data_IF_067819677696
#
_entry.id   IF_067819677696
#
_cell.length_a   1.000
_cell.length_b   1.000
_cell.length_c   1.000
_cell.angle_alpha   90.00
_cell.angle_beta   90.00
_cell.angle_gamma   90.00
#
_symmetry.space_group_name_H-M   'P 1'
#
loop_
_entity.id
_entity.type
_entity.pdbx_description
1 polymer ?
#
# COMPACT_ATOMS: atom_id res chain seq x y z
N UNK A 1 0.70 -48.10 -12.78
CA UNK A 1 1.52 -46.78 -12.95
C UNK A 1 1.70 -45.93 -14.50
N UNK A 2 0.28 -44.99 -14.30
CA UNK A 2 0.32 -43.55 -15.55
C UNK A 2 0.33 -42.34 -14.23
N UNK A 3 1.98 -41.86 -14.84
CA UNK A 3 2.25 -40.90 -13.87
C UNK A 3 0.96 -39.48 -14.31
N UNK A 4 0.86 -38.45 -13.29
CA UNK A 4 -0.15 -37.28 -12.73
C UNK A 4 1.17 -36.61 -13.30
N UNK A 5 0.74 -35.50 -14.39
CA UNK A 5 1.57 -34.20 -14.91
C UNK A 5 0.74 -33.25 -14.36
N UNK A 6 0.74 -32.83 -13.62
CA UNK A 6 0.13 -31.38 -12.52
C UNK A 6 0.77 -30.13 -13.49
N UNK A 7 -0.20 -29.72 -14.46
CA UNK A 7 0.40 -28.31 -14.97
C UNK A 7 0.48 -27.53 -13.97
N UNK A 8 1.85 -26.92 -14.25
CA UNK A 8 2.20 -25.59 -13.71
C UNK A 8 1.49 -24.61 -14.17
N UNK A 9 0.52 -23.80 -12.91
CA UNK A 9 -0.62 -22.76 -13.23
C UNK A 9 0.85 -21.96 -13.52
N UNK A 10 1.54 -21.24 -14.89
CA UNK A 10 1.76 -20.13 -15.21
C UNK A 10 1.40 -19.41 -14.66
N UNK A 11 1.28 -18.56 -13.30
CA UNK A 11 0.50 -17.45 -13.10
C UNK A 11 0.85 -16.07 -14.03
N UNK A 12 0.30 -16.68 -15.17
CA UNK A 12 -0.17 -15.24 -15.66
C UNK A 12 -0.47 -13.40 -15.20
N UNK A 13 0.79 -13.05 -14.95
CA UNK A 13 0.79 -11.85 -14.66
C UNK A 13 -0.19 -11.31 -15.61
N UNK A 14 -1.46 -10.82 -15.61
CA UNK A 14 -2.35 -9.88 -16.44
C UNK A 14 -1.87 -8.80 -15.84
N UNK A 15 -1.51 -7.48 -16.81
CA UNK A 15 -0.98 -6.68 -16.17
C UNK A 15 -2.02 -6.16 -15.07
N UNK A 16 -1.65 -5.72 -13.75
CA UNK A 16 -2.30 -5.49 -12.83
C UNK A 16 -2.94 -4.03 -13.37
N UNK A 17 -3.99 -3.87 -13.44
CA UNK A 17 -5.20 -2.43 -13.39
C UNK A 17 -4.47 -1.48 -12.75
N UNK A 18 -3.89 -0.21 -13.26
CA UNK A 18 -3.23 0.69 -12.35
C UNK A 18 -4.33 1.22 -11.29
N UNK A 19 -4.04 1.44 -9.94
CA UNK A 19 -4.39 1.87 -8.92
C UNK A 19 -5.03 3.61 -9.18
N UNK A 20 -4.40 4.20 -10.06
CA UNK A 20 -4.46 5.50 -10.15
C UNK A 20 -3.94 5.96 -11.30
N UNK A 21 -4.14 6.56 -12.74
CA UNK A 21 -3.84 7.34 -13.68
C UNK A 21 -4.29 8.70 -13.72
N UNK A 22 -3.87 9.83 -13.98
CA UNK A 22 -3.94 10.84 -14.33
C UNK A 22 -2.69 11.92 -14.58
N UNK A 23 -2.90 12.95 -15.03
CA UNK A 23 -1.86 14.41 -15.88
C UNK A 23 -2.13 15.04 -14.01
N UNK A 24 -0.45 14.88 -13.70
CA UNK A 24 -0.14 16.18 -12.68
C UNK A 24 1.01 16.78 -12.58
N UNK A 25 0.76 17.89 -12.04
CA UNK A 25 2.19 18.99 -12.59
C UNK A 25 3.47 18.54 -11.71
N UNK A 26 4.86 18.17 -11.81
CA UNK A 26 5.42 17.51 -10.79
C UNK A 26 6.47 18.87 -11.21
N UNK A 27 6.98 19.48 -9.57
CA UNK A 27 8.16 20.41 -9.22
C UNK A 27 9.73 19.69 -9.76
N UNK A 28 10.11 20.80 -10.60
CA UNK A 28 11.39 19.91 -11.00
C UNK A 28 12.53 20.97 -10.48
N UNK A 29 12.63 22.01 -9.81
CA UNK A 29 13.61 22.44 -9.12
C UNK A 29 13.47 24.16 -9.31
N UNK A 30 14.30 24.80 -8.71
CA UNK A 30 14.02 26.45 -9.02
C UNK A 30 15.24 26.89 -10.04
N UNK A 31 14.20 27.43 -11.41
CA UNK A 31 15.34 27.88 -12.29
C UNK A 31 15.83 29.07 -12.00
N UNK A 32 16.23 29.84 -12.75
CA UNK A 32 16.96 30.94 -12.87
C UNK A 32 16.20 31.99 -12.11
N UNK A 33 15.05 32.56 -13.03
CA UNK A 33 13.96 33.37 -12.47
C UNK A 33 12.66 32.74 -11.78
N UNK A 34 12.36 31.53 -11.99
CA UNK A 34 10.80 30.92 -11.43
C UNK A 34 11.30 29.58 -10.62
N UNK A 35 10.21 29.00 -10.14
CA UNK A 35 9.74 27.50 -9.83
C UNK A 35 9.45 27.08 -11.50
N UNK A 36 10.28 25.49 -11.86
CA UNK A 36 9.84 25.09 -13.02
C UNK A 36 9.01 24.02 -12.12
N UNK A 37 7.60 23.74 -13.26
CA UNK A 37 7.03 22.52 -13.02
C UNK A 37 6.53 22.69 -14.27
N UNK A 38 6.81 20.50 -14.68
CA UNK A 38 6.34 20.57 -15.65
C UNK A 38 5.05 19.70 -15.64
N UNK A 39 4.49 19.56 -16.27
CA UNK A 39 3.12 18.50 -16.68
C UNK A 39 3.83 16.74 -17.28
N UNK A 40 3.72 15.98 -16.03
CA UNK A 40 3.65 15.00 -16.17
C UNK A 40 2.16 13.69 -16.21
N UNK A 41 2.62 12.49 -17.37
CA UNK A 41 1.15 12.02 -16.53
C UNK A 41 2.00 10.70 -16.24
N UNK A 42 1.04 10.38 -14.49
CA UNK A 42 1.25 9.36 -13.81
C UNK A 42 0.56 8.74 -13.72
N UNK A 43 0.85 7.28 -13.35
CA UNK A 43 0.90 5.82 -13.19
C UNK A 43 0.98 5.36 -11.87
N UNK A 44 -0.18 5.24 -10.97
CA UNK A 44 0.25 4.68 -9.98
C UNK A 44 -0.24 3.15 -10.43
N UNK A 45 0.83 2.12 -9.94
CA UNK A 45 0.76 0.44 -10.16
C UNK A 45 1.75 0.05 -8.80
N UNK A 46 0.49 -0.83 -7.70
CA UNK A 46 1.74 -1.35 -6.78
C UNK A 46 2.31 -0.27 -5.53
N UNK A 47 3.17 -0.57 -5.05
CA UNK A 47 4.25 0.46 -4.73
C UNK A 47 5.09 1.09 -5.61
N UNK A 48 4.85 1.13 -7.08
CA UNK A 48 5.22 1.75 -7.69
C UNK A 48 4.43 2.75 -8.41
N UNK A 49 5.41 3.96 -8.05
CA UNK A 49 4.80 5.71 -9.08
C UNK A 49 5.73 5.81 -10.77
N UNK A 50 4.97 5.59 -11.51
CA UNK A 50 5.60 5.65 -12.64
C UNK A 50 5.05 7.04 -13.43
N UNK A 51 6.30 7.94 -14.25
CA UNK A 51 6.25 9.14 -14.44
C UNK A 51 6.75 9.51 -15.65
N UNK A 52 5.76 10.06 -16.83
CA UNK A 52 6.29 10.23 -18.13
C UNK A 52 5.91 11.09 -18.43
N UNK A 53 6.58 11.84 -19.89
CA UNK A 53 5.70 13.43 -20.88
C UNK A 53 4.37 13.35 -21.35
N UNK A 54 4.21 11.92 -21.63
CA UNK A 54 3.19 11.76 -22.37
C UNK A 54 2.26 10.38 -21.78
N UNK A 55 0.78 10.54 -22.42
CA UNK A 55 0.17 9.62 -21.89
C UNK A 55 1.09 7.92 -22.59
N UNK A 56 1.06 7.33 -21.54
CA UNK A 56 1.93 5.72 -22.12
C UNK A 56 0.97 4.72 -21.34
N UNK A 57 0.36 3.25 -22.54
CA UNK A 57 0.70 2.77 -22.38
C UNK A 57 1.60 1.47 -21.70
N UNK A 58 2.85 1.65 -22.26
CA UNK A 58 3.81 1.22 -22.57
C UNK A 58 5.01 1.05 -21.54
N UNK A 59 5.08 0.36 -20.94
CA UNK A 59 6.32 0.38 -19.81
C UNK A 59 7.84 1.13 -20.60
N UNK A 60 8.05 1.11 -21.54
CA UNK A 60 9.52 0.95 -22.18
C UNK A 60 9.42 2.59 -22.49
N UNK A 61 8.55 3.63 -22.38
CA UNK A 61 8.21 4.87 -22.57
C UNK A 61 8.35 5.51 -21.33
N UNK A 62 8.63 4.64 -20.00
CA UNK A 62 8.63 5.41 -18.92
C UNK A 62 9.91 6.04 -18.34
N UNK A 63 9.54 7.69 -18.03
CA UNK A 63 11.06 8.39 -17.97
C UNK A 63 11.52 8.21 -16.54
N UNK A 64 10.65 7.98 -15.84
CA UNK A 64 11.31 7.88 -13.74
C UNK A 64 10.01 6.98 -13.18
N UNK A 65 10.52 6.26 -12.36
CA UNK A 65 10.15 5.06 -11.67
C UNK A 65 10.44 5.61 -10.31
N UNK A 66 9.47 5.67 -9.54
CA UNK A 66 9.50 5.94 -8.51
C UNK A 66 9.07 5.23 -6.86
N UNK A 67 9.96 4.35 -6.34
CA UNK A 67 9.59 3.85 -5.21
C UNK A 67 9.15 3.81 -3.93
N UNK A 68 7.73 3.51 -3.99
CA UNK A 68 6.88 4.53 -2.82
C UNK A 68 7.28 4.21 -1.79
N UNK A 69 8.25 2.68 -1.45
CA UNK A 69 8.58 2.37 0.04
C UNK A 69 9.56 2.80 0.33
N UNK A 70 10.20 3.61 -0.25
CA UNK A 70 11.53 4.64 0.39
C UNK A 70 10.67 6.34 0.61
N UNK A 71 9.55 6.28 0.87
CA UNK A 71 8.36 7.27 1.15
C UNK A 71 7.89 6.89 2.62
N UNK A 72 7.18 7.79 2.78
CA UNK A 72 6.99 7.85 4.65
C UNK A 72 5.23 8.07 4.35
N UNK A 73 4.91 8.99 3.48
CA UNK A 73 3.41 10.08 3.29
C UNK A 73 3.63 11.06 2.22
N UNK A 74 1.98 11.39 1.85
CA UNK A 74 1.83 11.93 1.05
C UNK A 74 0.79 12.95 1.74
N UNK A 75 1.06 14.12 2.10
CA UNK A 75 0.27 14.99 2.43
C UNK A 75 0.03 16.06 1.50
N UNK A 76 -1.15 17.21 2.16
CA UNK A 76 -1.52 18.56 1.65
C UNK A 76 -0.12 19.37 2.30
N UNK A 77 0.61 20.13 0.88
CA UNK A 77 1.22 21.27 1.56
C UNK A 77 0.70 22.35 1.54
N UNK A 78 0.58 22.76 2.95
CA UNK A 78 -0.11 23.66 4.31
C UNK A 78 1.16 24.57 4.34
N UNK A 79 1.23 26.02 3.81
CA UNK A 79 1.43 27.21 3.77
C UNK A 79 0.99 27.86 4.64
N UNK A 80 2.01 27.90 6.26
CA UNK A 80 1.19 28.36 7.11
C UNK A 80 0.65 30.18 7.12
N UNK A 81 1.19 30.85 5.87
CA UNK A 81 0.80 31.80 5.58
C UNK A 81 0.65 32.01 4.19
N UNK A 82 -0.13 30.93 3.70
CA UNK A 82 -0.40 31.31 1.83
C UNK A 82 -1.54 31.53 1.48
N UNK A 83 -2.50 32.16 1.86
CA UNK A 83 -4.31 32.06 1.30
C UNK A 83 -4.11 31.66 -0.52
N UNK A 84 -3.69 31.48 -0.83
CA UNK A 84 -3.43 31.29 -2.49
C UNK A 84 -3.93 30.64 -3.08
N UNK A 85 -5.64 30.13 -3.68
CA UNK A 85 -5.91 29.27 -3.96
C UNK A 85 -5.34 28.24 -4.81
N UNK A 86 -4.20 28.52 -5.58
CA UNK A 86 -3.18 27.56 -6.03
C UNK A 86 -2.70 26.72 -4.86
N UNK A 87 -2.77 26.86 -3.91
CA UNK A 87 -2.47 25.73 -2.62
C UNK A 87 -3.29 24.75 -2.14
N UNK A 88 -4.32 24.90 -2.72
CA UNK A 88 -5.53 23.58 -2.63
C UNK A 88 -5.24 22.48 -2.95
N UNK A 89 -4.52 22.61 -4.74
CA UNK A 89 -4.40 21.50 -5.08
C UNK A 89 -2.64 20.59 -4.98
N UNK A 90 -2.00 21.62 -3.90
CA UNK A 90 -0.38 21.84 -3.69
C UNK A 90 -0.26 20.15 -2.87
N UNK A 91 0.27 19.31 -3.02
CA UNK A 91 0.58 18.38 -2.10
C UNK A 91 2.12 17.77 -2.25
N UNK A 92 2.38 17.30 -1.09
CA UNK A 92 4.01 16.96 -1.36
C UNK A 92 3.92 15.19 -0.78
N UNK A 93 5.10 14.55 -1.23
CA UNK A 93 5.67 13.24 -1.05
C UNK A 93 6.63 13.36 -0.33
N UNK A 94 6.82 12.73 1.24
CA UNK A 94 7.64 13.07 2.02
C UNK A 94 8.46 11.61 2.07
N UNK A 95 10.24 12.17 1.69
CA UNK A 95 10.83 10.66 1.95
C UNK A 95 10.75 10.77 3.16
N UNK A 96 11.25 8.96 3.59
CA UNK A 96 11.20 8.14 4.44
C UNK A 96 12.68 9.16 5.41
N UNK A 97 12.36 9.36 6.63
CA UNK A 97 13.29 9.88 7.22
C UNK A 97 14.37 8.35 7.72
N UNK A 98 15.09 7.24 6.97
CA UNK A 98 15.81 6.50 7.22
C UNK A 98 17.47 6.96 7.03
N UNK A 99 18.19 6.78 7.70
CA UNK A 99 20.03 6.53 7.81
C UNK A 99 19.93 5.75 6.46
N UNK A 100 20.30 6.67 5.59
CA UNK A 100 20.78 6.13 4.09
C UNK A 100 20.26 6.16 3.10
N UNK A 101 18.73 7.35 2.86
CA UNK A 101 17.64 7.25 2.11
C UNK A 101 18.24 9.32 1.48
N UNK A 102 18.40 8.50 0.45
CA UNK A 102 18.77 10.10 -0.24
C UNK A 102 17.90 10.65 -1.22
N UNK A 103 16.59 9.66 -1.16
CA UNK A 103 15.57 10.48 -2.25
C UNK A 103 14.95 11.78 -1.19
N UNK A 104 14.91 12.56 -2.34
CA UNK A 104 14.37 14.06 -1.90
C UNK A 104 12.43 13.86 -2.06
N UNK A 105 12.15 15.16 -1.20
CA UNK A 105 11.07 14.91 -1.01
C UNK A 105 10.36 15.75 -2.54
N UNK A 106 8.92 14.38 -2.87
CA UNK A 106 8.66 15.11 -4.36
C UNK A 106 7.26 16.48 -4.22
N UNK A 107 6.90 17.27 -5.06
CA UNK A 107 6.25 18.39 -4.78
C UNK A 107 5.48 17.88 -6.34
N UNK A 108 4.02 17.90 -6.15
CA UNK A 108 3.10 18.03 -7.03
C UNK A 108 1.58 18.87 -7.05
N UNK A 109 0.92 19.50 -7.86
CA UNK A 109 -0.13 20.15 -8.06
C UNK A 109 -0.92 19.45 -9.02
N UNK A 110 -2.18 18.82 -8.69
CA UNK A 110 -3.30 18.52 -9.18
C UNK A 110 -4.05 19.34 -9.92
N UNK A 111 -4.71 18.91 -11.41
CA UNK A 111 -5.72 19.87 -11.65
C UNK A 111 -6.87 20.68 -10.74
N UNK A 112 -7.42 19.78 -9.63
CA UNK A 112 -8.22 20.19 -8.67
C UNK A 112 -8.12 19.53 -7.32
N UNK A 113 -8.65 20.43 -6.51
CA UNK A 113 -8.85 20.38 -5.21
C UNK A 113 -9.31 19.00 -4.47
N UNK A 114 -10.01 18.42 -5.52
CA UNK A 114 -10.49 16.68 -5.15
C UNK A 114 -9.60 15.72 -5.77
N UNK A 115 -8.72 16.14 -6.85
CA UNK A 115 -7.70 15.08 -7.45
C UNK A 115 -6.96 15.53 -6.57
N UNK A 116 -6.02 16.26 -5.53
CA UNK A 116 -5.18 16.30 -5.01
C UNK A 116 -5.85 15.44 -3.66
N UNK A 117 -6.48 15.51 -3.06
CA UNK A 117 -7.05 14.32 -2.11
C UNK A 117 -7.62 12.97 -2.91
N UNK A 118 -7.47 12.72 -3.78
CA UNK A 118 -7.94 11.35 -4.40
C UNK A 118 -6.02 11.34 -4.69
N UNK A 119 -5.10 11.70 -4.78
CA UNK A 119 -4.02 11.13 -5.23
C UNK A 119 -2.74 11.62 -3.92
N UNK A 120 -3.59 11.96 -2.94
CA UNK A 120 -3.35 11.66 -1.06
C UNK A 120 -3.58 10.31 -1.00
N UNK A 121 -4.96 9.94 -1.05
CA UNK A 121 -5.24 8.62 -0.63
C UNK A 121 -4.96 7.64 -1.04
N UNK A 122 -4.84 8.00 -2.62
CA UNK A 122 -4.24 6.61 -3.52
C UNK A 122 -3.11 6.25 -3.27
N UNK A 123 -2.24 7.60 -2.73
CA UNK A 123 -0.55 7.25 -2.76
C UNK A 123 -0.41 6.87 -0.65
N UNK A 124 -1.02 7.38 0.19
CA UNK A 124 -1.08 6.71 1.46
C UNK A 124 -1.20 5.26 1.35
N UNK A 125 -2.15 5.14 0.58
CA UNK A 125 -2.96 3.23 0.94
C UNK A 125 -1.20 2.55 -0.09
N UNK A 126 -1.48 3.00 -0.79
CA UNK A 126 0.02 1.98 -1.77
C UNK A 126 1.25 2.04 -1.08
N UNK A 127 1.59 3.34 -0.09
CA UNK A 127 2.42 3.42 0.81
C UNK A 127 2.62 2.56 1.70
N UNK A 128 1.37 2.46 2.12
CA UNK A 128 0.62 1.63 3.11
C UNK A 128 0.80 0.14 3.01
N UNK A 129 0.37 -0.52 2.01
CA UNK A 129 0.57 -1.68 1.22
C UNK A 129 2.19 -1.94 1.28
N UNK A 130 2.43 -1.31 0.62
CA UNK A 130 4.23 -1.31 0.18
C UNK A 130 4.63 -1.94 1.51
N UNK A 131 4.66 -1.01 2.87
CA UNK A 131 5.16 -0.89 3.89
C UNK A 131 5.02 -2.27 4.69
N UNK A 132 3.78 -2.66 4.35
CA UNK A 132 3.33 -4.19 5.14
C UNK A 132 2.97 -5.22 4.43
N UNK A 133 3.76 -5.21 3.18
CA UNK A 133 3.88 -6.14 2.19
C UNK A 133 4.32 -7.07 3.12
N UNK A 134 5.48 -7.23 3.60
CA UNK A 134 6.14 -8.26 4.98
C UNK A 134 4.71 -9.19 5.97
N UNK A 135 3.74 -7.92 6.20
CA UNK A 135 2.74 -8.64 7.06
C UNK A 135 1.49 -8.99 6.56
N UNK A 136 1.16 -8.99 5.60
CA UNK A 136 0.07 -9.23 4.36
C UNK A 136 0.28 -10.88 3.32
N UNK A 137 1.96 -10.77 3.88
CA UNK A 137 2.52 -12.18 3.34
C UNK A 137 1.88 -13.27 4.89
N UNK A 138 1.87 -12.62 5.99
CA UNK A 138 1.94 -13.60 7.06
C UNK A 138 0.33 -14.06 7.58
N UNK A 139 -0.47 -13.37 6.75
CA UNK A 139 -1.80 -13.10 7.16
C UNK A 139 -2.29 -14.82 6.47
N UNK A 140 -1.79 -15.42 5.82
CA UNK A 140 -2.49 -16.61 4.82
C UNK A 140 -1.59 -17.34 4.65
N UNK A 141 -0.47 -18.11 5.39
CA UNK A 141 -0.29 -19.67 6.03
C UNK A 141 -1.81 -20.47 6.18
N UNK A 142 -2.62 -20.68 5.33
CA UNK A 142 -3.64 -21.39 5.42
C UNK A 142 -3.43 -22.81 5.88
N UNK A 143 -2.41 -23.20 6.94
CA UNK A 143 -2.14 -24.35 7.45
C UNK A 143 -2.05 -23.66 8.85
N UNK A 144 -2.03 -22.40 9.44
CA UNK A 144 -2.70 -22.22 11.07
C UNK A 144 -3.87 -23.01 11.55
N UNK A 145 -3.52 -24.69 11.25
CA UNK A 145 -4.58 -25.16 12.43
C UNK A 145 -4.47 -24.82 13.56
N UNK A 146 -5.05 -23.89 14.14
CA UNK A 146 -5.32 -23.40 15.55
C UNK A 146 -5.55 -25.17 16.61
N UNK A 147 -4.07 -25.95 16.63
CA UNK A 147 -4.85 -26.87 17.62
C UNK A 147 -4.30 -26.63 19.17
N UNK A 148 -5.26 -26.90 19.66
CA UNK A 148 -5.64 -26.59 21.21
C UNK A 148 -4.53 -27.28 21.36
N UNK A 149 -3.38 -26.54 22.49
CA UNK A 149 -2.18 -27.42 23.47
C UNK A 149 -2.78 -28.50 23.85
N UNK A 150 -3.79 -28.57 24.04
CA UNK A 150 -4.43 -30.15 25.19
C UNK A 150 -5.48 -31.05 24.34
N UNK A 151 -5.11 -31.03 22.76
CA UNK A 151 -6.21 -32.07 21.88
C UNK A 151 -5.31 -33.21 22.21
N UNK A 152 -3.72 -33.44 22.41
CA UNK A 152 -3.42 -34.67 22.39
C UNK A 152 -2.94 -34.97 23.74
N UNK A 153 -3.64 -34.55 25.04
CA UNK A 153 -3.82 -34.78 26.21
C UNK A 153 -4.31 -35.84 26.55
N UNK A 154 -3.71 -37.13 27.23
CA UNK A 154 -4.41 -38.40 27.37
C UNK A 154 -5.71 -37.67 27.89
N UNK A 155 -6.54 -38.26 27.69
CA UNK A 155 -8.05 -38.24 28.20
C UNK A 155 -8.10 -39.38 29.35
N UNK A 156 -8.15 -38.50 30.56
CA UNK A 156 -8.27 -39.83 32.04
C UNK A 156 -10.02 -39.74 31.71
N UNK A 157 -10.38 -40.95 31.84
CA UNK A 157 -12.13 -41.48 31.95
C UNK A 157 -12.65 -40.50 32.73
N UNK A 158 -13.50 -39.95 32.59
CA UNK A 158 -14.55 -39.55 33.83
C UNK A 158 -15.59 -39.82 34.00
N UNK A 159 -15.73 -40.53 35.15
CA UNK A 159 -16.64 -41.62 35.82
C UNK A 159 -17.76 -40.76 36.26
N UNK A 160 -19.03 -40.93 35.70
CA UNK A 160 -19.66 -39.60 36.08
C UNK A 160 -19.77 -39.62 37.66
N UNK A 161 -19.41 -37.93 37.72
CA UNK A 161 -19.46 -37.69 39.39
C UNK A 161 -20.86 -38.25 39.88
N UNK A 162 -20.72 -38.24 41.15
CA UNK A 162 -21.62 -38.94 41.89
C UNK A 162 -22.57 -37.58 42.19
N UNK A 163 -24.04 -37.73 42.86
CA UNK A 163 -24.67 -36.96 43.08
C UNK A 163 -24.12 -36.37 44.61
N UNK A 164 -23.81 -35.04 44.18
CA UNK A 164 -23.44 -33.98 46.20
C UNK A 164 -24.84 -33.86 46.32
N UNK A 165 -24.58 -33.82 47.89
CA UNK A 165 -25.58 -34.27 48.62
C UNK A 165 -27.04 -33.14 48.17
N UNK A 166 -26.55 -31.87 47.08
CA UNK A 166 -27.67 -31.25 47.65
C UNK A 166 -28.43 -31.66 46.49
N UNK A 167 -27.84 -32.24 45.28
CA UNK A 167 -28.87 -33.08 44.15
C UNK A 167 -29.53 -34.37 44.87
N UNK A 168 -29.40 -34.74 46.43
CA UNK A 168 -30.46 -36.03 46.57
C UNK A 168 -31.06 -35.15 47.83
N UNK A 169 -31.05 -33.55 48.03
CA UNK A 169 -32.14 -32.85 48.64
C UNK A 169 -33.14 -32.29 47.78
N UNK A 170 -32.92 -32.24 46.36
CA UNK A 170 -33.96 -31.67 45.80
C UNK A 170 -34.57 -32.76 45.46
N UNK A 171 -36.10 -32.46 46.06
CA UNK A 171 -37.51 -33.59 46.02
C UNK A 171 -38.37 -32.49 46.28
#
# INVERSE_FOLDING_TARGET
MKKNKRALQDSSQQPAQPDKVGWIRKYCGKGLFREIWKTRYVVLKGDKLYISDKEVKDEKKIQEVVDLTDYERSEELRKAKSRTKKNHSKFTLLCARQPGNIVPNLVFLAVSPEEKESWINALNIAITRGKNRVLDEVALEGESCLVHPTRDRAKIPHTRRLPTRGHLLAV
#
